data_IF_902878991156
#
_entry.id   IF_902878991156
#
_cell.length_a   1.000
_cell.length_b   1.000
_cell.length_c   1.000
_cell.angle_alpha   90.00
_cell.angle_beta   90.00
_cell.angle_gamma   90.00
#
_symmetry.space_group_name_H-M   'P 1'
#
loop_
_entity.id
_entity.type
_entity.pdbx_description
1 polymer ?
#
# COMPACT_ATOMS: atom_id res chain seq x y z
N UNK A 1 0.84 28.00 12.80
CA UNK A 1 -0.77 27.43 13.89
C UNK A 1 -1.18 26.42 12.73
N UNK A 2 -1.56 25.39 13.32
CA UNK A 2 -1.38 23.70 12.45
C UNK A 2 -3.27 24.00 12.64
N UNK A 3 -3.89 24.42 10.79
CA UNK A 3 -5.30 24.71 11.08
C UNK A 3 -5.54 22.94 10.37
N UNK A 4 -7.00 22.79 10.19
CA UNK A 4 -7.77 21.58 9.56
C UNK A 4 -8.13 22.41 8.43
N UNK A 5 -8.64 21.28 7.11
CA UNK A 5 -9.38 21.70 6.17
C UNK A 5 -10.17 20.59 5.35
N UNK A 6 -11.36 21.22 4.90
CA UNK A 6 -11.97 19.73 4.26
C UNK A 6 -11.66 20.36 3.10
N UNK A 7 -10.75 19.38 2.00
CA UNK A 7 -10.70 19.38 0.53
C UNK A 7 -10.99 18.70 0.12
N UNK A 8 -12.61 18.47 -0.52
CA UNK A 8 -13.61 17.00 -1.31
C UNK A 8 -14.20 18.01 -2.38
N UNK A 9 -14.36 17.59 -3.27
CA UNK A 9 -15.55 17.65 -4.18
C UNK A 9 -17.23 16.57 -3.78
N UNK A 10 -16.83 15.54 -2.93
CA UNK A 10 -17.80 15.07 -2.69
C UNK A 10 -18.94 15.91 -1.49
N UNK A 11 -19.84 16.10 -1.87
CA UNK A 11 -20.44 17.03 -1.20
C UNK A 11 -21.40 16.00 0.19
N UNK A 12 -21.25 14.75 0.14
CA UNK A 12 -22.15 14.30 1.16
C UNK A 12 -20.66 13.88 2.07
N UNK A 13 -19.58 13.31 2.13
CA UNK A 13 -18.08 13.35 2.67
C UNK A 13 -17.62 14.92 3.37
N UNK A 14 -18.13 15.86 2.75
CA UNK A 14 -17.98 17.20 3.20
C UNK A 14 -18.72 17.94 4.22
N UNK A 15 -20.29 17.40 3.69
CA UNK A 15 -21.27 18.04 4.96
C UNK A 15 -21.20 17.09 6.43
N UNK A 16 -21.21 15.85 6.31
CA UNK A 16 -20.69 14.73 7.29
C UNK A 16 -19.84 15.35 8.19
N UNK A 17 -18.46 15.68 7.47
CA UNK A 17 -16.93 16.03 7.84
C UNK A 17 -17.46 17.29 8.99
N UNK A 18 -17.45 18.31 8.13
CA UNK A 18 -18.39 19.46 8.98
C UNK A 18 -18.72 19.99 10.13
N UNK A 19 -20.06 18.38 9.96
CA UNK A 19 -20.61 18.51 10.81
C UNK A 19 -20.46 17.94 12.37
N UNK A 20 -19.38 17.00 12.15
CA UNK A 20 -18.58 15.97 13.09
C UNK A 20 -17.46 17.38 13.34
N UNK A 21 -16.90 17.84 12.78
CA UNK A 21 -15.91 18.95 12.95
C UNK A 21 -16.40 19.87 14.10
N UNK A 22 -17.52 20.61 13.62
CA UNK A 22 -18.14 21.33 14.29
C UNK A 22 -19.03 20.92 15.63
N UNK A 23 -19.28 19.85 15.91
CA UNK A 23 -20.17 19.07 17.04
C UNK A 23 -18.71 18.76 17.89
N UNK A 24 -17.15 18.80 17.38
CA UNK A 24 -16.40 18.42 18.50
C UNK A 24 -15.18 20.00 18.11
N UNK A 25 -16.21 21.33 18.41
CA UNK A 25 -15.82 22.50 18.34
C UNK A 25 -14.36 22.97 17.63
N UNK A 26 -13.96 22.18 16.11
CA UNK A 26 -12.42 22.27 15.66
C UNK A 26 -12.94 23.40 14.79
N UNK A 27 -11.56 24.54 14.77
CA UNK A 27 -11.02 24.81 13.43
C UNK A 27 -11.16 24.44 12.62
N UNK A 28 -11.77 24.79 11.16
CA UNK A 28 -11.57 24.54 10.18
C UNK A 28 -11.83 25.43 8.96
N UNK A 29 -11.16 25.13 7.82
CA UNK A 29 -11.45 25.80 6.48
C UNK A 29 -11.74 24.85 5.65
N UNK A 30 -12.40 25.44 4.47
CA UNK A 30 -13.22 24.75 2.77
C UNK A 30 -12.75 24.93 2.24
N UNK A 31 -11.48 24.15 1.31
CA UNK A 31 -10.91 24.62 0.01
C UNK A 31 -11.49 23.75 -0.63
N UNK A 32 -11.47 24.29 -1.96
CA UNK A 32 -11.64 23.57 -3.07
C UNK A 32 -10.61 22.95 -3.62
N UNK A 33 -10.98 21.52 -4.22
CA UNK A 33 -10.22 20.29 -4.40
C UNK A 33 -8.77 20.35 -5.34
N UNK A 34 -9.35 21.64 -6.55
CA UNK A 34 -8.82 22.37 -8.10
C UNK A 34 -7.50 23.23 -7.10
N UNK A 35 -7.75 23.89 -6.12
CA UNK A 35 -7.40 24.89 -5.53
C UNK A 35 -6.27 24.51 -4.94
N UNK A 36 -4.75 24.84 -4.58
CA UNK A 36 -3.86 24.41 -3.87
C UNK A 36 -4.15 24.73 -1.88
N UNK A 37 -3.77 24.06 -1.65
CA UNK A 37 -3.31 24.71 -0.33
C UNK A 37 -2.93 25.54 0.46
N UNK A 38 -2.79 26.55 1.33
CA UNK A 38 -1.86 28.04 0.81
C UNK A 38 -0.45 27.19 1.84
N UNK A 39 -0.67 26.24 2.96
CA UNK A 39 0.74 26.26 4.04
C UNK A 39 0.85 24.40 3.96
N UNK A 40 1.97 24.28 4.18
CA UNK A 40 2.30 22.63 4.61
C UNK A 40 1.86 22.39 6.20
N UNK A 41 1.66 23.37 6.88
CA UNK A 41 1.13 23.33 8.47
C UNK A 41 -0.56 23.11 8.43
N UNK A 42 -1.11 22.53 7.66
CA UNK A 42 -2.62 22.57 6.73
C UNK A 42 -2.68 20.73 6.62
N UNK A 43 -3.64 20.60 8.04
CA UNK A 43 -4.03 19.29 7.92
C UNK A 43 -5.49 19.41 6.89
N UNK A 44 -5.31 18.20 5.70
CA UNK A 44 -7.10 18.51 5.06
C UNK A 44 -7.32 16.89 4.63
N UNK A 45 -8.50 17.13 5.06
CA UNK A 45 -9.79 16.38 4.29
C UNK A 45 -9.78 15.37 3.26
N UNK A 46 -9.98 14.88 2.55
CA UNK A 46 -10.21 14.45 1.35
C UNK A 46 -10.41 12.69 1.10
N UNK A 47 -10.83 12.00 -0.57
CA UNK A 47 -11.21 11.04 -0.08
C UNK A 47 -9.79 10.37 -0.55
N UNK A 48 -9.59 9.13 -0.70
CA UNK A 48 -8.27 8.62 -0.75
C UNK A 48 -8.09 8.97 -2.55
N UNK A 49 -9.20 8.72 -3.68
CA UNK A 49 -9.24 9.30 -5.05
C UNK A 49 -8.91 10.33 -4.88
N UNK A 50 -9.50 11.40 -4.72
CA UNK A 50 -9.20 12.60 -4.39
C UNK A 50 -7.87 13.41 -4.06
N UNK A 51 -7.18 12.80 -3.63
CA UNK A 51 -5.89 13.17 -2.96
C UNK A 51 -4.97 12.85 -3.74
N UNK A 52 -4.95 11.73 -4.70
CA UNK A 52 -4.17 11.06 -5.67
C UNK A 52 -4.75 11.97 -7.03
N UNK A 53 -6.05 12.64 -7.05
CA UNK A 53 -6.11 13.27 -8.32
C UNK A 53 -5.76 14.45 -8.53
N UNK A 54 -5.78 15.33 -6.70
CA UNK A 54 -5.44 16.89 -6.83
C UNK A 54 -4.50 16.83 -5.81
N UNK A 55 -3.34 16.48 -5.89
CA UNK A 55 -2.24 16.73 -4.81
C UNK A 55 -2.16 17.57 -4.61
N UNK A 56 -1.60 18.12 -3.38
CA UNK A 56 -1.35 19.41 -2.55
C UNK A 56 -0.23 19.40 -1.28
N UNK A 57 0.08 20.72 -1.04
CA UNK A 57 1.21 20.68 0.15
C UNK A 57 0.20 20.37 1.82
N UNK A 58 0.32 20.24 2.59
CA UNK A 58 -0.12 20.01 4.06
C UNK A 58 -0.24 18.44 4.25
N UNK A 59 -0.94 18.40 5.09
CA UNK A 59 -1.36 16.55 5.64
C UNK A 59 -2.36 16.61 5.31
N UNK A 60 -2.32 15.76 4.01
CA UNK A 60 -4.03 15.15 4.00
C UNK A 60 -4.18 13.75 4.97
N UNK A 61 -4.94 13.72 5.16
CA UNK A 61 -6.02 12.95 5.74
C UNK A 61 -7.05 12.37 4.80
N UNK A 62 -6.76 10.57 4.74
CA UNK A 62 -7.50 9.93 3.64
C UNK A 62 -9.09 9.79 4.39
N UNK A 63 -9.79 9.90 3.87
CA UNK A 63 -11.37 10.10 4.43
C UNK A 63 -12.47 8.94 3.91
N UNK A 64 -13.04 8.73 4.17
CA UNK A 64 -14.55 7.83 3.89
C UNK A 64 -15.69 7.92 4.67
N UNK A 65 -16.75 7.83 3.86
CA UNK A 65 -18.12 7.61 5.12
C UNK A 65 -18.07 7.39 6.39
N UNK A 66 -17.03 6.26 6.52
CA UNK A 66 -16.92 5.27 7.91
C UNK A 66 -16.15 5.27 8.38
N UNK A 67 -15.22 6.52 7.63
CA UNK A 67 -13.87 6.68 8.65
C UNK A 67 -13.88 7.50 9.19
N UNK A 68 -14.97 8.62 9.07
CA UNK A 68 -15.01 9.92 9.36
C UNK A 68 -14.27 10.20 11.04
N UNK A 69 -14.75 9.31 12.33
CA UNK A 69 -14.55 9.13 13.56
C UNK A 69 -13.07 8.98 13.63
N UNK A 70 -12.40 8.49 12.98
CA UNK A 70 -10.86 7.56 12.87
C UNK A 70 -10.42 9.07 12.24
N UNK A 71 -10.69 9.23 11.23
CA UNK A 71 -10.03 10.95 10.64
C UNK A 71 -9.68 11.72 11.37
N UNK A 72 -10.67 12.15 12.29
CA UNK A 72 -10.97 13.24 13.01
C UNK A 72 -10.14 12.50 14.46
N UNK A 73 -10.24 12.10 14.81
CA UNK A 73 -9.04 11.61 15.38
C UNK A 73 -7.73 11.86 15.40
N UNK A 74 -6.95 11.00 14.04
CA UNK A 74 -5.60 11.86 13.59
C UNK A 74 -4.88 12.98 13.05
N UNK A 75 -6.66 13.78 12.81
CA UNK A 75 -5.93 15.46 12.75
C UNK A 75 -6.47 16.14 14.15
N UNK A 76 -6.83 15.17 15.27
CA UNK A 76 -7.06 16.09 16.49
C UNK A 76 -5.32 15.76 16.87
N UNK A 77 -4.92 14.64 17.08
CA UNK A 77 -3.60 13.82 17.42
C UNK A 77 -2.35 14.88 16.62
N UNK A 78 -2.36 15.29 15.45
CA UNK A 78 -1.39 15.88 14.29
C UNK A 78 -1.66 17.60 14.93
N UNK A 79 -2.75 18.12 15.54
CA UNK A 79 -2.79 19.47 15.96
C UNK A 79 -2.82 19.53 17.58
N UNK A 80 -2.55 18.42 18.15
CA UNK A 80 -2.21 18.92 19.41
C UNK A 80 -0.16 18.63 19.61
N UNK A 81 0.44 18.79 18.65
CA UNK A 81 1.68 19.00 18.35
C UNK A 81 2.44 18.50 18.81
N UNK A 82 2.42 17.03 19.69
CA UNK A 82 3.26 16.16 20.26
C UNK A 82 4.42 16.04 19.58
N UNK A 83 5.64 16.47 19.53
CA UNK A 83 6.81 16.66 19.00
C UNK A 83 7.16 15.34 19.33
N UNK A 84 6.56 13.95 19.13
CA UNK A 84 7.17 12.78 19.41
C UNK A 84 6.60 12.00 18.83
N UNK A 85 7.36 10.56 18.17
CA UNK A 85 7.09 10.10 17.14
C UNK A 85 6.82 10.38 15.42
N UNK A 86 7.52 10.47 14.75
CA UNK A 86 7.05 10.64 13.18
C UNK A 86 6.96 8.95 12.47
N UNK A 87 6.20 8.65 12.63
CA UNK A 87 5.51 7.19 12.07
C UNK A 87 5.30 6.52 10.81
N UNK A 88 5.65 5.71 10.44
CA UNK A 88 6.06 5.62 8.38
C UNK A 88 5.06 4.15 8.80
N UNK A 89 3.92 4.00 7.88
CA UNK A 89 3.11 3.16 7.46
C UNK A 89 2.86 2.79 6.11
N UNK A 90 3.32 1.89 5.61
CA UNK A 90 3.80 1.59 4.05
C UNK A 90 2.67 0.65 4.08
N UNK A 91 1.76 0.85 2.86
CA UNK A 91 0.71 -0.14 2.39
C UNK A 91 0.96 -1.12 1.14
N UNK A 92 1.22 -2.15 1.34
CA UNK A 92 1.86 -3.24 0.14
C UNK A 92 0.36 -3.94 -0.47
N UNK A 93 -0.03 -3.87 -1.53
CA UNK A 93 -1.33 -3.80 -2.72
C UNK A 93 -0.14 -5.48 -2.80
N UNK A 94 -0.49 -6.74 -2.59
CA UNK A 94 0.28 -7.89 -3.57
C UNK A 94 -0.15 -8.05 -4.84
N UNK A 95 0.53 -8.59 -5.65
CA UNK A 95 0.26 -8.78 -6.95
C UNK A 95 1.32 -8.85 -7.83
N UNK A 96 1.14 -9.57 -9.11
CA UNK A 96 2.43 -9.49 -10.29
C UNK A 96 3.27 -8.35 -10.32
N UNK A 97 2.40 -6.99 -10.36
CA UNK A 97 2.58 -5.36 -10.15
C UNK A 97 2.17 -4.77 -8.95
N UNK A 98 3.21 -4.92 -7.62
CA UNK A 98 2.56 -4.62 -6.32
C UNK A 98 2.38 -3.05 -6.63
N UNK A 99 1.57 -2.76 -5.47
CA UNK A 99 1.15 -1.23 -5.34
C UNK A 99 1.89 -1.10 -4.41
N UNK A 100 2.25 0.49 -4.01
CA UNK A 100 2.93 0.94 -2.99
C UNK A 100 2.47 2.41 -2.52
N UNK A 101 1.84 2.31 -1.12
CA UNK A 101 1.42 3.61 -0.46
C UNK A 101 2.24 4.12 0.78
N UNK A 102 2.51 5.15 1.03
CA UNK A 102 3.14 5.35 2.43
C UNK A 102 2.34 6.81 3.04
N UNK A 103 2.05 6.50 4.37
CA UNK A 103 1.73 7.46 5.16
C UNK A 103 2.97 8.51 6.23
N UNK A 104 3.26 9.48 6.47
CA UNK A 104 4.09 9.87 7.62
C UNK A 104 3.19 10.08 8.52
N UNK A 105 3.18 9.59 9.61
CA UNK A 105 2.05 10.02 11.09
C UNK A 105 0.89 10.06 10.42
N UNK A 106 0.54 9.35 9.62
CA UNK A 106 -1.30 9.17 9.15
C UNK A 106 -1.43 10.27 7.59
N UNK A 107 -0.33 10.84 7.57
CA UNK A 107 -0.54 12.46 6.41
C UNK A 107 -0.27 11.29 5.23
N UNK A 108 -0.88 11.12 4.19
CA UNK A 108 -0.57 10.50 2.81
C UNK A 108 0.64 11.25 2.09
N UNK A 109 1.62 10.36 1.98
CA UNK A 109 2.71 11.31 0.83
C UNK A 109 3.09 10.67 -0.27
N UNK A 110 2.14 9.57 -0.87
CA UNK A 110 2.18 9.10 -1.86
C UNK A 110 2.16 7.75 -2.54
N UNK A 111 2.17 7.52 -3.44
CA UNK A 111 1.72 6.56 -4.38
C UNK A 111 2.90 5.77 -5.25
N UNK A 112 3.04 4.63 -5.38
CA UNK A 112 3.81 4.28 -6.15
C UNK A 112 3.33 2.25 -6.76
N UNK A 113 2.80 2.30 -8.21
CA UNK A 113 3.06 1.05 -8.89
C UNK A 113 4.42 0.70 -9.74
N UNK A 114 4.92 -0.64 -8.74
CA UNK A 114 6.18 -1.47 -9.38
C UNK A 114 5.58 -2.17 -10.53
N UNK A 115 6.66 -1.98 -11.47
CA UNK A 115 7.03 -3.35 -12.79
C UNK A 115 6.83 -4.43 -12.47
N UNK A 116 7.47 -5.12 -11.38
CA UNK A 116 7.96 -6.46 -10.17
C UNK A 116 7.71 -6.66 -9.38
N UNK A 117 7.55 -7.25 -8.42
CA UNK A 117 7.80 -7.78 -7.26
C UNK A 117 9.18 -7.83 -6.93
N UNK A 118 10.32 -8.18 -7.97
CA UNK A 118 11.77 -7.49 -7.78
C UNK A 118 11.99 -5.85 -7.00
N UNK A 119 11.50 -5.03 -7.20
CA UNK A 119 11.24 -3.59 -7.37
C UNK A 119 11.24 -3.58 -5.89
N UNK A 120 9.98 -4.36 -5.29
CA UNK A 120 9.59 -4.03 -3.60
C UNK A 120 10.78 -3.79 -2.75
N UNK A 121 11.12 -4.49 -2.38
CA UNK A 121 11.88 -4.51 -1.55
C UNK A 121 13.13 -3.24 -1.59
N UNK A 122 13.54 -3.23 -2.41
CA UNK A 122 14.48 -2.11 -3.27
C UNK A 122 13.94 -0.71 -2.41
N UNK A 123 12.57 -0.60 -2.91
CA UNK A 123 11.48 0.25 -2.62
C UNK A 123 11.20 0.49 -1.41
N UNK A 124 11.37 -0.34 -0.77
CA UNK A 124 10.78 -0.12 0.84
C UNK A 124 11.93 -0.06 1.93
N UNK A 125 12.79 -0.37 1.04
CA UNK A 125 14.28 0.34 2.02
C UNK A 125 14.46 1.59 1.65
N UNK A 126 14.63 2.28 0.28
CA UNK A 126 14.66 3.70 -0.06
C UNK A 126 14.03 4.16 1.27
N UNK A 127 11.75 4.25 1.09
CA UNK A 127 11.27 4.59 1.83
C UNK A 127 11.66 5.03 3.34
N UNK A 128 12.32 3.67 3.61
CA UNK A 128 12.58 3.78 5.05
C UNK A 128 13.63 4.67 5.65
N UNK A 129 14.60 4.96 4.89
CA UNK A 129 15.63 6.08 4.58
C UNK A 129 15.19 7.69 4.06
N UNK A 130 14.22 7.57 3.66
CA UNK A 130 14.18 8.91 3.45
C UNK A 130 13.80 9.80 4.59
N UNK A 131 13.90 9.29 6.10
CA UNK A 131 13.80 10.12 7.66
C UNK A 131 13.96 9.56 8.40
N UNK A 132 14.39 9.71 9.60
CA UNK A 132 14.40 8.99 11.06
C UNK A 132 13.12 8.89 11.65
N UNK A 133 12.18 7.31 11.05
CA UNK A 133 11.32 7.48 11.64
C UNK A 133 11.46 6.66 13.31
N UNK A 134 10.23 6.64 14.36
CA UNK A 134 10.48 6.23 15.47
C UNK A 134 9.74 4.97 15.23
N UNK A 135 8.90 4.28 14.45
CA UNK A 135 7.96 3.31 14.18
C UNK A 135 8.13 3.33 12.70
N UNK A 136 7.87 2.36 11.96
CA UNK A 136 7.29 1.97 10.84
C UNK A 136 6.70 0.67 10.79
N UNK A 137 5.96 0.77 9.92
CA UNK A 137 5.29 -0.16 9.75
C UNK A 137 5.09 -0.64 8.27
N UNK A 138 4.76 -1.90 7.90
CA UNK A 138 4.33 -2.22 6.49
C UNK A 138 3.50 -3.17 6.66
N UNK A 139 2.13 -2.57 6.14
CA UNK A 139 0.98 -3.31 5.93
C UNK A 139 1.04 -4.01 4.41
N UNK A 140 0.21 -5.11 4.37
CA UNK A 140 0.17 -6.40 3.10
C UNK A 140 -1.10 -6.12 3.35
N UNK A 141 -1.93 -6.40 1.96
CA UNK A 141 -2.95 -6.82 1.56
C UNK A 141 -3.05 -8.26 2.13
N UNK A 142 -4.60 -9.07 1.61
CA UNK A 142 -4.83 -10.86 2.01
C UNK A 142 -5.17 -11.38 0.68
N UNK A 143 -5.04 -10.10 -0.28
CA UNK A 143 -4.57 -10.85 -2.19
C UNK A 143 -3.55 -11.28 -2.45
N UNK A 144 -3.43 -12.49 -3.49
CA UNK A 144 -2.31 -13.10 -4.42
C UNK A 144 -1.48 -13.30 -3.46
N UNK A 145 -2.20 -14.83 -3.06
CA UNK A 145 -1.40 -15.71 -1.51
C UNK A 145 -0.19 -15.83 -1.91
N UNK A 146 0.33 -16.33 -2.89
CA UNK A 146 1.78 -16.54 -2.94
C UNK A 146 2.47 -15.32 -3.35
N UNK A 147 2.03 -14.85 -3.85
CA UNK A 147 3.23 -13.05 -3.66
C UNK A 147 3.00 -12.00 -2.46
N UNK A 148 1.75 -12.25 -1.67
CA UNK A 148 1.56 -11.87 -0.55
C UNK A 148 2.92 -12.76 0.65
N UNK A 149 2.92 -14.22 0.51
CA UNK A 149 3.23 -14.85 1.11
C UNK A 149 4.81 -15.02 1.08
N UNK A 150 5.59 -14.62 -0.23
CA UNK A 150 6.64 -13.30 -0.30
C UNK A 150 7.35 -12.53 0.22
N UNK A 151 5.83 -11.71 0.09
CA UNK A 151 6.65 -10.72 0.51
C UNK A 151 6.75 -10.55 2.06
N UNK A 152 5.60 -11.14 2.60
CA UNK A 152 5.52 -11.45 4.01
C UNK A 152 7.21 -12.26 4.89
N UNK A 153 7.32 -13.20 4.02
CA UNK A 153 8.90 -13.85 4.42
C UNK A 153 9.81 -12.87 3.72
N UNK A 154 10.24 -12.16 2.96
CA UNK A 154 10.81 -11.13 2.48
C UNK A 154 11.01 -10.37 3.98
N UNK A 155 10.12 -9.57 4.61
CA UNK A 155 9.77 -8.65 5.91
C UNK A 155 10.39 -8.95 7.40
N UNK A 156 9.83 -10.33 7.27
CA UNK A 156 9.97 -10.76 8.16
C UNK A 156 11.77 -11.61 8.63
N UNK A 157 12.22 -11.89 7.55
CA UNK A 157 13.87 -11.99 7.60
C UNK A 157 14.26 -11.06 7.66
N UNK A 158 14.17 -9.60 7.55
CA UNK A 158 15.04 -8.49 7.85
C UNK A 158 14.52 -7.72 8.58
N UNK A 159 13.81 -8.67 9.91
CA UNK A 159 13.25 -8.27 11.10
C UNK A 159 12.58 -7.00 11.01
N UNK A 160 11.43 -6.57 10.19
CA UNK A 160 10.27 -5.91 9.99
C UNK A 160 9.37 -5.79 10.71
N UNK A 161 7.95 -4.56 11.03
CA UNK A 161 7.03 -4.75 11.54
C UNK A 161 6.16 -4.62 10.63
N UNK A 162 5.87 -5.90 10.35
CA UNK A 162 4.12 -6.11 9.80
C UNK A 162 3.02 -6.59 10.16
N UNK A 163 2.00 -5.87 8.89
CA UNK A 163 0.84 -6.32 9.71
C UNK A 163 0.07 -6.82 8.73
N UNK A 164 -0.75 -7.67 8.54
CA UNK A 164 -1.80 -8.44 7.36
C UNK A 164 -2.63 -7.96 7.22
N UNK A 165 -3.61 -7.17 6.39
CA UNK A 165 -4.49 -6.29 6.22
C UNK A 165 -5.77 -7.39 6.01
N UNK A 166 -7.10 -7.72 5.79
CA UNK A 166 -7.81 -8.76 5.70
C UNK A 166 -9.07 -7.60 4.38
N UNK A 167 -8.72 -7.58 3.24
CA UNK A 167 -9.46 -6.50 2.25
C UNK A 167 -10.92 -7.17 1.92
N UNK A 168 -11.40 -8.40 2.52
CA UNK A 168 -12.61 -8.81 2.26
C UNK A 168 -13.51 -8.29 3.09
N UNK A 169 -13.02 -7.90 4.47
CA UNK A 169 -14.19 -7.49 5.48
C UNK A 169 -14.75 -6.16 5.27
N UNK A 170 -14.43 -5.27 3.78
CA UNK A 170 -14.95 -4.14 3.22
C UNK A 170 -15.66 -4.53 1.60
N UNK A 171 -15.98 -5.38 1.77
CA UNK A 171 -16.63 -6.02 0.28
C UNK A 171 -18.09 -5.56 0.03
N UNK A 172 -18.92 -4.93 1.24
CA UNK A 172 -20.21 -4.54 1.33
C UNK A 172 -20.54 -3.11 1.12
N UNK A 173 -20.45 -2.51 -0.03
CA UNK A 173 -20.97 -1.60 -0.59
C UNK A 173 -20.32 -0.66 -1.36
N UNK A 174 -18.98 -0.67 -1.82
CA UNK A 174 -18.34 1.17 -2.01
C UNK A 174 -17.53 0.39 -3.38
N UNK A 175 -18.45 0.86 -5.05
CA UNK A 175 -17.42 1.06 -5.87
C UNK A 175 -16.57 0.42 -6.68
N UNK A 176 -16.44 -0.72 -7.06
CA UNK A 176 -15.01 -1.06 -7.88
C UNK A 176 -13.98 -0.47 -8.80
N UNK A 177 -14.22 0.40 -8.66
CA UNK A 177 -13.97 1.35 -10.17
C UNK A 177 -12.55 2.30 -9.39
N UNK A 178 -11.40 1.53 -8.95
CA UNK A 178 -10.13 2.36 -8.47
C UNK A 178 -9.03 1.68 -8.28
N UNK A 179 -7.96 0.51 -9.03
CA UNK A 179 -7.57 -0.58 -8.82
C UNK A 179 -6.00 -0.08 -8.10
N UNK A 180 -5.90 1.70 -8.15
CA UNK A 180 -4.77 2.46 -8.20
C UNK A 180 -4.52 2.91 -6.59
N UNK A 181 -6.36 2.13 -5.64
CA UNK A 181 -6.23 2.66 -4.33
C UNK A 181 -6.36 1.83 -3.43
N UNK A 182 -6.01 0.69 -4.03
CA UNK A 182 -5.79 -0.38 -2.82
C UNK A 182 -4.19 -0.37 -1.77
N UNK A 183 -3.43 0.00 -2.62
CA UNK A 183 -2.36 0.11 -1.39
C UNK A 183 -2.45 1.09 0.00
N UNK A 184 -3.42 2.51 -0.52
CA UNK A 184 -3.66 3.22 0.37
C UNK A 184 -4.86 2.76 1.34
N UNK A 185 -5.71 1.93 1.12
CA UNK A 185 -7.06 1.42 1.91
C UNK A 185 -5.65 0.30 2.68
N UNK A 186 -5.49 -0.82 1.98
CA UNK A 186 -4.18 -1.69 2.69
C UNK A 186 -3.38 -0.38 3.95
N UNK A 187 -3.13 1.16 3.21
CA UNK A 187 -1.94 1.74 4.72
C UNK A 187 -3.33 1.81 5.81
N UNK A 188 -4.23 2.10 5.48
CA UNK A 188 -5.75 2.95 6.23
C UNK A 188 -6.19 2.20 7.52
N UNK A 189 -6.23 0.84 6.85
CA UNK A 189 -7.03 -0.17 7.30
C UNK A 189 -5.94 -1.31 8.50
N UNK A 190 -7.03 -1.22 10.13
CA UNK A 190 -6.06 -2.33 10.54
C UNK A 190 -5.81 -3.53 10.36
N UNK A 191 -4.53 -3.62 10.77
CA UNK A 191 -4.34 -5.42 10.31
C UNK A 191 -4.15 -6.26 11.78
N UNK A 192 -3.57 -7.11 10.92
CA UNK A 192 -3.14 -8.38 11.77
C UNK A 192 -1.66 -8.65 12.19
N UNK A 193 -0.72 -8.09 13.34
CA UNK A 193 0.17 -8.56 13.08
C UNK A 193 1.04 -9.74 12.85
N UNK A 194 2.00 -9.70 12.26
CA UNK A 194 2.88 -11.19 11.32
C UNK A 194 3.98 -11.10 11.43
N UNK A 195 4.72 -12.02 12.38
CA UNK A 195 6.42 -12.41 12.62
C UNK A 195 6.87 -13.70 12.41
N UNK A 196 6.05 -14.41 11.72
CA UNK A 196 6.49 -16.06 11.61
C UNK A 196 6.42 -16.26 9.91
N UNK A 197 7.46 -16.66 9.76
CA UNK A 197 7.77 -17.42 8.17
C UNK A 197 6.38 -18.23 7.66
N UNK A 198 6.24 -18.32 6.48
CA UNK A 198 5.01 -18.98 5.86
C UNK A 198 5.61 -20.07 5.22
N UNK A 199 4.97 -21.06 5.25
CA UNK A 199 5.58 -22.13 3.73
C UNK A 199 4.83 -21.24 2.45
N UNK A 200 5.86 -21.03 1.16
CA UNK A 200 5.05 -21.31 0.59
C UNK A 200 5.35 -22.10 -0.91
N UNK A 201 3.94 -22.86 -0.75
CA UNK A 201 3.64 -24.27 -1.61
C UNK A 201 3.00 -23.95 -2.72
N UNK A 202 3.82 -23.06 -3.78
CA UNK A 202 2.64 -22.81 -5.61
C UNK A 202 1.85 -23.89 -5.56
N UNK A 203 1.05 -23.63 -6.21
CA UNK A 203 -0.47 -24.46 -6.62
C UNK A 203 -0.29 -24.93 -8.05
N UNK A 204 -0.75 -25.30 -8.67
CA UNK A 204 -0.61 -26.25 -9.94
C UNK A 204 -0.48 -25.00 -10.89
N UNK A 205 -1.98 -24.20 -10.28
CA UNK A 205 -1.87 -23.34 -11.20
C UNK A 205 -1.56 -22.21 -11.55
N UNK A 206 -0.51 -21.86 -10.31
CA UNK A 206 0.52 -20.74 -10.42
C UNK A 206 1.58 -21.04 -11.08
N UNK A 207 2.07 -22.44 -10.85
CA UNK A 207 3.54 -23.13 -11.94
C UNK A 207 3.02 -22.92 -12.95
N UNK A 208 1.82 -23.18 -13.87
CA UNK A 208 1.69 -22.79 -14.80
C UNK A 208 1.25 -21.51 -15.60
N UNK A 209 1.04 -20.78 -14.36
CA UNK A 209 0.98 -19.01 -14.63
C UNK A 209 2.52 -18.86 -14.89
N UNK A 210 3.27 -19.13 -14.01
CA UNK A 210 5.19 -19.00 -14.01
C UNK A 210 5.52 -19.62 -15.26
N UNK A 211 5.06 -20.47 -15.55
CA UNK A 211 5.86 -21.04 -17.22
C UNK A 211 4.84 -20.50 -18.30
N UNK A 212 4.17 -19.93 -18.15
CA UNK A 212 3.31 -19.15 -19.29
C UNK A 212 4.15 -17.95 -19.28
N UNK A 213 4.17 -17.53 -18.46
CA UNK A 213 5.20 -15.85 -18.47
C UNK A 213 6.70 -16.12 -18.71
N UNK A 214 7.42 -17.54 -18.61
CA UNK A 214 8.76 -17.83 -18.73
C UNK A 214 8.70 -17.76 -20.28
N UNK A 215 7.45 -18.26 -20.96
CA UNK A 215 7.60 -18.58 -22.31
C UNK A 215 7.02 -17.20 -23.05
N UNK A 216 6.50 -16.31 -22.38
CA UNK A 216 5.97 -15.14 -23.00
C UNK A 216 7.41 -14.44 -23.10
N UNK A 217 8.29 -14.42 -22.04
CA UNK A 217 9.30 -13.28 -21.74
C UNK A 217 10.32 -13.76 -22.95
N UNK A 218 10.42 -15.26 -23.25
CA UNK A 218 11.14 -15.67 -23.94
C UNK A 218 10.41 -15.52 -25.37
N UNK A 219 9.87 -14.86 -25.51
CA UNK A 219 8.78 -14.70 -26.73
C UNK A 219 8.31 -15.72 -27.67
N UNK A 220 8.24 -17.42 -27.09
CA UNK A 220 8.03 -18.30 -27.20
C UNK A 220 8.97 -19.37 -27.46
N UNK A 221 10.28 -18.93 -26.84
CA UNK A 221 10.98 -19.90 -27.26
C UNK A 221 11.44 -21.23 -26.05
N UNK A 222 11.38 -20.67 -25.10
CA UNK A 222 11.91 -21.22 -23.70
C UNK A 222 10.84 -21.38 -22.63
N UNK A 223 10.62 -22.59 -22.20
CA UNK A 223 9.59 -22.75 -21.01
C UNK A 223 10.17 -23.25 -19.75
N UNK A 224 10.57 -22.63 -18.86
CA UNK A 224 11.10 -23.20 -17.11
C UNK A 224 10.11 -24.59 -16.94
N UNK A 225 11.10 -25.47 -16.63
CA UNK A 225 11.14 -26.93 -15.96
C UNK A 225 9.91 -26.14 -14.78
N UNK A 226 9.52 -27.42 -14.53
CA UNK A 226 8.27 -27.03 -13.51
C UNK A 226 8.86 -26.92 -11.68
N UNK A 227 10.17 -27.84 -11.81
CA UNK A 227 11.26 -27.34 -10.26
C UNK A 227 11.32 -26.24 -10.42
N UNK A 228 12.18 -25.46 -11.73
CA UNK A 228 12.98 -23.93 -11.75
C UNK A 228 11.25 -23.35 -11.50
N UNK A 229 10.21 -23.15 -12.01
CA UNK A 229 8.69 -22.66 -11.60
C UNK A 229 8.49 -22.93 -10.04
N UNK A 230 9.03 -24.00 -9.65
CA UNK A 230 8.89 -23.95 -7.86
C UNK A 230 9.56 -22.81 -7.54
N UNK A 231 11.04 -22.97 -7.78
CA UNK A 231 12.11 -22.15 -7.15
C UNK A 231 11.98 -20.64 -7.38
N UNK A 232 11.11 -20.16 -8.60
CA UNK A 232 10.64 -19.04 -9.29
C UNK A 232 9.47 -18.61 -8.08
N UNK A 233 8.52 -19.16 -8.14
CA UNK A 233 7.81 -19.10 -7.34
C UNK A 233 7.58 -18.91 -5.32
N UNK A 234 9.18 -19.79 -5.32
CA UNK A 234 9.54 -19.66 -3.58
C UNK A 234 10.06 -18.30 -3.42
N UNK A 235 10.84 -17.58 -4.23
CA UNK A 235 11.97 -16.39 -4.67
C UNK A 235 13.40 -17.02 -4.70
N UNK A 236 13.58 -18.11 -4.93
CA UNK A 236 15.07 -18.60 -4.43
C UNK A 236 15.55 -18.50 -6.05
N UNK A 237 14.57 -17.90 -6.75
CA UNK A 237 15.03 -18.36 -8.36
C UNK A 237 14.48 -17.14 -8.76
N UNK A 238 15.67 -16.25 -9.34
CA UNK A 238 14.57 -15.34 -10.01
C UNK A 238 14.10 -15.73 -11.80
N UNK A 239 12.96 -14.89 -12.63
CA UNK A 239 12.77 -15.65 -13.98
C UNK A 239 14.02 -15.10 -14.88
N UNK A 240 14.81 -14.04 -14.97
CA UNK A 240 15.60 -13.90 -15.54
C UNK A 240 16.90 -14.51 -15.74
N UNK A 241 17.53 -14.86 -13.93
CA UNK A 241 18.30 -15.88 -14.09
C UNK A 241 17.71 -17.57 -14.84
N UNK A 242 16.55 -17.91 -14.29
CA UNK A 242 15.78 -18.83 -15.20
C UNK A 242 16.04 -19.25 -16.91
N UNK A 243 15.66 -17.93 -17.29
CA UNK A 243 15.61 -18.25 -18.67
C UNK A 243 17.11 -17.48 -19.08
N UNK A 244 18.33 -16.66 -18.22
CA UNK A 244 19.88 -17.30 -18.54
C UNK A 244 20.09 -18.37 -18.57
N UNK A 245 20.05 -19.29 -17.68
CA UNK A 245 20.52 -20.64 -17.78
C UNK A 245 19.64 -21.72 -17.91
N UNK A 246 19.40 -21.81 -19.60
CA UNK A 246 18.52 -22.79 -19.87
C UNK A 246 18.89 -24.14 -20.34
N UNK A 247 20.21 -24.72 -20.05
CA UNK A 247 21.02 -25.52 -19.67
C UNK A 247 20.48 -26.30 -18.37
N UNK A 248 20.17 -25.65 -17.33
CA UNK A 248 20.00 -26.43 -16.06
C UNK A 248 18.57 -26.45 -15.74
N UNK A 249 17.66 -25.68 -16.65
CA UNK A 249 15.87 -25.54 -16.09
C UNK A 249 15.29 -25.38 -17.14
N UNK A 250 15.44 -26.07 -17.73
CA UNK A 250 14.90 -26.38 -19.11
C UNK A 250 13.41 -28.03 -18.81
N UNK A 251 12.31 -27.44 -19.31
CA UNK A 251 11.79 -28.44 -19.35
C UNK A 251 12.35 -29.54 -20.27
N UNK A 252 13.10 -30.70 -19.75
CA UNK A 252 13.26 -31.83 -20.61
C UNK A 252 11.97 -32.27 -20.03
N UNK A 253 11.60 -32.93 -21.98
CA UNK A 253 10.58 -34.14 -22.24
C UNK A 253 9.68 -34.21 -20.82
#
# INVERSE_FOLDING_TARGET
>A
MRRLAVRTDNFRLSFKLIEKLRAKSLDFVVIDIKKPVPSEDIIWFASASEIIQYPSVGKPIPVEIDSIDTAILSAIYHLSGSQSSVSLIIGVDPGPYPGIAWLVDGAFCGIMQLTSINELMPNLVKLRKIAIFESITIKIGDGAPLIRDRIINDCVSNNWHIEQVNEHKTSSGLIRNNHATSALRIATQSGIRIWQLRDIIPTQGEIKYIQAESRKQSMGEFTISRSAAILVAQGDLSMDDALANRSDYSSEE
#
